data_IF_694148471971
#
_entry.id   IF_694148471971
#
_cell.length_a   1.000
_cell.length_b   1.000
_cell.length_c   1.000
_cell.angle_alpha   90.00
_cell.angle_beta   90.00
_cell.angle_gamma   90.00
#
_symmetry.space_group_name_H-M   'P 1'
#
loop_
_entity.id
_entity.type
_entity.pdbx_description
1 polymer ?
#
# COMPACT_ATOMS: atom_id res chain seq x y z
N UNK A 1 -61.17 -41.99 -40.63
CA UNK A 1 -61.54 -42.00 -39.80
C UNK A 1 -60.77 -40.53 -39.02
N UNK A 2 -61.19 -39.91 -38.49
CA UNK A 2 -60.20 -38.58 -37.76
C UNK A 2 -60.68 -38.55 -36.50
N UNK A 3 -59.78 -39.04 -35.46
CA UNK A 3 -60.06 -38.87 -33.90
C UNK A 3 -59.77 -37.29 -33.36
N UNK A 4 -60.99 -36.53 -33.12
CA UNK A 4 -60.90 -35.58 -32.78
C UNK A 4 -60.12 -35.15 -31.19
N UNK A 5 -59.70 -35.03 -30.91
CA UNK A 5 -58.74 -35.09 -29.60
C UNK A 5 -59.48 -33.73 -28.70
N UNK A 6 -60.39 -34.04 -27.98
CA UNK A 6 -61.12 -32.57 -27.43
C UNK A 6 -59.88 -32.48 -26.16
N UNK A 7 -59.09 -31.47 -26.12
CA UNK A 7 -58.75 -31.02 -24.84
C UNK A 7 -59.66 -30.60 -23.73
N UNK A 8 -59.62 -31.48 -22.97
CA UNK A 8 -60.46 -30.91 -21.57
C UNK A 8 -59.41 -29.96 -21.22
N UNK A 9 -59.53 -28.44 -20.79
CA UNK A 9 -59.62 -27.48 -19.94
C UNK A 9 -60.04 -27.51 -19.05
N UNK A 10 -59.31 -27.94 -17.95
CA UNK A 10 -58.89 -28.22 -16.45
C UNK A 10 -58.60 -26.50 -15.64
N UNK A 11 -59.18 -26.03 -14.91
CA UNK A 11 -59.27 -24.93 -14.46
C UNK A 11 -58.15 -24.96 -13.20
N UNK A 12 -57.35 -23.99 -12.87
CA UNK A 12 -56.24 -23.89 -11.83
C UNK A 12 -57.69 -23.95 -10.53
N UNK A 13 -57.46 -24.70 -9.37
CA UNK A 13 -57.88 -24.28 -8.53
C UNK A 13 -57.26 -23.30 -7.52
N UNK A 14 -58.56 -22.58 -6.51
CA UNK A 14 -58.04 -21.17 -6.05
C UNK A 14 -57.15 -21.85 -4.80
N UNK A 15 -56.81 -22.63 -4.15
CA UNK A 15 -55.75 -23.31 -3.26
C UNK A 15 -54.38 -23.39 -3.89
N UNK A 16 -54.44 -24.56 -5.04
CA UNK A 16 -53.44 -24.47 -6.22
C UNK A 16 -53.02 -23.27 -6.09
N UNK A 17 -53.46 -21.79 -6.72
CA UNK A 17 -52.88 -20.38 -7.05
C UNK A 17 -52.37 -20.31 -5.95
N UNK A 18 -53.05 -20.04 -4.45
CA UNK A 18 -52.19 -19.65 -3.13
C UNK A 18 -51.13 -20.10 -3.10
N UNK A 19 -50.89 -21.75 -3.05
CA UNK A 19 -49.72 -22.72 -3.12
C UNK A 19 -48.92 -22.27 -3.57
N UNK A 20 -48.97 -21.94 -5.03
CA UNK A 20 -47.99 -21.66 -6.21
C UNK A 20 -47.57 -19.97 -5.61
N UNK A 21 -48.18 -19.08 -6.07
CA UNK A 21 -47.90 -17.75 -4.94
C UNK A 21 -47.23 -17.82 -3.79
N UNK A 22 -47.53 -18.55 -3.10
CA UNK A 22 -46.32 -18.40 -1.65
C UNK A 22 -45.54 -19.25 -1.48
N UNK A 23 -45.01 -20.27 -2.29
CA UNK A 23 -43.71 -20.62 -3.11
C UNK A 23 -43.04 -19.73 -3.51
N UNK A 24 -43.73 -19.27 -4.68
CA UNK A 24 -42.96 -18.18 -5.34
C UNK A 24 -42.36 -17.44 -4.89
N UNK A 25 -43.47 -16.49 -4.08
CA UNK A 25 -42.41 -15.47 -3.11
C UNK A 25 -41.21 -15.77 -2.21
N UNK A 26 -41.65 -17.34 -1.49
CA UNK A 26 -39.90 -17.82 -0.91
C UNK A 26 -38.77 -17.68 -1.76
N UNK A 27 -38.94 -18.14 -2.87
CA UNK A 27 -38.01 -18.70 -3.67
C UNK A 27 -36.93 -17.07 -4.41
N UNK A 28 -38.36 -16.02 -4.74
CA UNK A 28 -38.41 -14.59 -5.15
C UNK A 28 -37.27 -14.03 -4.14
N UNK A 29 -37.77 -14.15 -2.60
CA UNK A 29 -36.92 -13.41 -2.02
C UNK A 29 -35.58 -14.12 -1.41
N UNK A 30 -35.03 -15.34 -1.52
CA UNK A 30 -34.15 -16.09 -1.33
C UNK A 30 -33.24 -15.13 -2.56
N UNK A 31 -33.24 -15.38 -3.65
CA UNK A 31 -32.58 -15.00 -5.02
C UNK A 31 -32.49 -13.73 -4.53
N UNK A 32 -33.59 -12.65 -4.41
CA UNK A 32 -33.34 -11.13 -4.00
C UNK A 32 -31.51 -11.23 -3.21
N UNK A 33 -31.67 -11.99 -2.08
CA UNK A 33 -30.72 -11.72 -0.96
C UNK A 33 -29.23 -12.48 -1.97
N UNK A 34 -29.61 -13.50 -2.38
CA UNK A 34 -28.45 -13.78 -2.93
C UNK A 34 -27.71 -13.06 -3.80
N UNK A 35 -28.46 -12.78 -4.70
CA UNK A 35 -28.21 -11.17 -5.43
C UNK A 35 -27.66 -9.75 -4.73
N UNK A 36 -28.47 -9.35 -4.11
CA UNK A 36 -27.78 -8.46 -2.95
C UNK A 36 -26.22 -8.56 -2.48
N UNK A 37 -26.33 -10.08 -1.90
CA UNK A 37 -25.28 -10.41 -1.27
C UNK A 37 -23.79 -10.87 -2.03
N UNK A 38 -24.26 -11.14 -3.45
CA UNK A 38 -23.25 -10.95 -4.55
C UNK A 38 -22.56 -9.79 -4.72
N UNK A 39 -23.22 -8.84 -5.25
CA UNK A 39 -22.63 -7.60 -5.46
C UNK A 39 -22.29 -6.46 -4.31
N UNK A 40 -22.26 -7.06 -3.39
CA UNK A 40 -21.55 -6.77 -2.50
C UNK A 40 -19.57 -6.94 -2.05
N UNK A 41 -20.11 -8.70 -2.24
CA UNK A 41 -18.51 -9.42 -2.60
C UNK A 41 -17.94 -8.74 -4.27
N UNK A 42 -18.65 -8.87 -5.42
CA UNK A 42 -18.36 -8.18 -6.18
C UNK A 42 -17.20 -6.82 -6.24
N UNK A 43 -18.38 -5.75 -5.04
CA UNK A 43 -17.50 -4.63 -5.20
C UNK A 43 -16.36 -4.14 -4.44
N UNK A 44 -16.55 -5.67 -3.01
CA UNK A 44 -15.30 -5.48 -2.20
C UNK A 44 -13.97 -5.99 -3.02
N UNK A 45 -14.22 -7.20 -3.92
CA UNK A 45 -13.13 -8.12 -4.58
C UNK A 45 -12.50 -6.72 -5.61
N UNK A 46 -12.99 -6.11 -6.16
CA UNK A 46 -12.98 -4.70 -7.09
C UNK A 46 -11.60 -3.98 -6.74
N UNK A 47 -12.70 -3.66 -5.34
CA UNK A 47 -11.75 -2.50 -4.37
C UNK A 47 -10.12 -3.15 -3.97
N UNK A 48 -10.40 -4.19 -3.11
CA UNK A 48 -8.87 -5.09 -3.66
C UNK A 48 -7.91 -5.30 -4.14
N UNK A 49 -8.83 -5.46 -5.49
CA UNK A 49 -7.55 -5.51 -6.69
C UNK A 49 -6.92 -4.16 -7.29
N UNK A 50 -7.95 -3.03 -6.94
CA UNK A 50 -7.60 -1.57 -7.33
C UNK A 50 -5.94 -1.16 -6.00
N UNK A 51 -6.55 -2.03 -4.99
CA UNK A 51 -5.55 -1.65 -3.88
C UNK A 51 -4.32 -2.25 -4.06
N UNK A 52 -4.64 -3.92 -3.92
CA UNK A 52 -2.98 -4.43 -4.71
C UNK A 52 -2.56 -4.06 -5.69
N UNK A 53 -3.06 -3.79 -6.88
CA UNK A 53 -2.16 -3.49 -7.92
C UNK A 53 -1.56 -1.76 -7.74
N UNK A 54 -1.95 -0.87 -6.96
CA UNK A 54 -1.66 -0.03 -6.43
C UNK A 54 -0.46 0.16 -5.61
N UNK A 55 -0.38 -0.54 -4.07
CA UNK A 55 0.51 -1.42 -3.58
C UNK A 55 1.53 -2.11 -3.86
N UNK A 56 1.38 -2.69 -5.29
CA UNK A 56 2.32 -3.45 -5.97
C UNK A 56 2.99 -2.56 -7.32
N UNK A 57 2.47 -1.70 -7.50
CA UNK A 57 2.98 -0.14 -8.17
C UNK A 57 4.01 0.03 -7.25
N UNK A 58 3.80 0.45 -6.22
CA UNK A 58 4.53 1.09 -5.21
C UNK A 58 6.00 0.34 -4.70
N UNK A 59 5.97 -1.04 -4.47
CA UNK A 59 6.53 -1.33 -3.93
C UNK A 59 7.24 -2.03 -5.57
N UNK A 60 7.13 -1.86 -6.64
CA UNK A 60 7.81 -2.47 -7.78
C UNK A 60 9.12 -1.05 -7.83
N UNK A 61 7.95 0.36 -7.81
CA UNK A 61 8.74 1.49 -8.06
C UNK A 61 10.14 1.65 -7.03
N UNK A 62 9.79 1.77 -5.64
CA UNK A 62 10.53 1.22 -4.72
C UNK A 62 11.96 0.50 -5.03
N UNK A 63 11.40 -0.58 -5.21
CA UNK A 63 12.40 -1.99 -5.11
C UNK A 63 13.29 -1.51 -6.46
N UNK A 64 12.39 -1.30 -7.53
CA UNK A 64 13.34 -0.49 -8.46
C UNK A 64 14.93 0.26 -8.93
N UNK A 65 13.69 1.57 -8.27
CA UNK A 65 15.07 2.57 -7.72
C UNK A 65 15.83 2.34 -6.38
N UNK A 66 15.51 1.81 -5.21
CA UNK A 66 16.45 1.39 -4.10
C UNK A 66 17.41 0.37 -5.35
N UNK A 67 17.39 -0.32 -5.40
CA UNK A 67 18.22 -1.55 -6.19
C UNK A 67 19.31 -1.01 -6.90
N UNK A 68 19.26 0.04 -7.91
CA UNK A 68 20.20 0.69 -8.67
C UNK A 68 20.67 2.29 -7.93
N UNK A 69 19.80 2.68 -6.81
CA UNK A 69 20.37 3.46 -6.06
C UNK A 69 21.55 3.60 -4.99
N UNK A 70 22.67 4.30 -4.27
CA UNK A 70 23.42 3.93 -3.53
C UNK A 70 23.62 5.56 -2.94
N UNK A 71 24.43 5.48 -1.61
CA UNK A 71 24.13 6.32 -0.68
C UNK A 71 22.95 6.52 0.14
N UNK A 72 22.79 5.19 0.38
CA UNK A 72 21.26 5.42 1.51
C UNK A 72 21.56 6.66 2.71
N UNK A 73 20.18 7.10 3.10
CA UNK A 73 20.03 7.66 4.03
C UNK A 73 18.91 7.47 4.51
N UNK A 74 18.47 7.64 6.12
CA UNK A 74 17.31 7.51 7.01
C UNK A 74 16.78 8.55 7.69
N UNK A 75 17.46 9.79 7.75
CA UNK A 75 16.81 10.98 8.23
C UNK A 75 17.14 12.46 6.45
N UNK A 76 16.29 12.13 6.17
CA UNK A 76 15.96 13.26 5.81
C UNK A 76 16.22 14.72 5.90
N UNK A 77 15.54 14.92 6.99
CA UNK A 77 15.84 16.46 7.73
C UNK A 77 16.76 16.83 7.98
N UNK A 78 18.21 16.14 8.24
CA UNK A 78 19.52 17.13 8.55
C UNK A 78 20.25 17.34 6.89
N UNK A 79 19.33 17.12 5.63
CA UNK A 79 20.16 17.42 4.43
C UNK A 79 20.83 15.88 4.21
N UNK A 80 20.31 14.59 4.53
CA UNK A 80 20.64 13.35 4.37
C UNK A 80 22.09 13.05 4.65
N UNK A 81 22.41 13.09 5.86
CA UNK A 81 23.64 12.69 5.91
C UNK A 81 24.02 11.40 5.81
N UNK A 82 25.31 10.84 5.18
CA UNK A 82 25.29 9.79 4.03
C UNK A 82 25.53 8.38 5.70
N UNK A 83 24.56 7.49 5.27
CA UNK A 83 24.90 6.55 6.12
C UNK A 83 24.20 6.27 7.76
N UNK A 84 23.46 7.42 7.81
CA UNK A 84 22.86 7.53 8.85
C UNK A 84 21.42 6.66 9.05
N UNK A 85 21.57 5.53 9.15
CA UNK A 85 20.44 4.62 8.99
C UNK A 85 20.73 3.68 10.18
N UNK A 86 19.98 4.26 11.39
CA UNK A 86 20.84 3.26 13.00
C UNK A 86 20.52 1.90 13.14
N UNK A 87 19.94 1.34 11.67
CA UNK A 87 19.96 -0.03 12.04
C UNK A 87 21.53 -0.95 11.55
N UNK A 88 22.13 -0.44 13.07
CA UNK A 88 23.26 -2.39 13.38
C UNK A 88 22.58 -2.77 13.86
N UNK A 89 22.60 -3.93 13.20
CA UNK A 89 21.33 -5.29 13.55
C UNK A 89 22.62 -5.62 14.61
N UNK A 90 23.24 -5.28 15.30
CA UNK A 90 24.50 -6.00 16.10
C UNK A 90 24.03 -6.18 17.24
N UNK A 91 22.85 -6.32 18.19
CA UNK A 91 22.81 -6.94 19.59
C UNK A 91 20.98 -7.20 19.28
N UNK A 92 20.33 -7.75 18.13
CA UNK A 92 19.06 -9.07 18.34
C UNK A 92 17.97 -8.57 19.02
N UNK A 93 17.92 -7.29 19.50
CA UNK A 93 17.09 -6.25 20.75
C UNK A 93 16.52 -5.22 20.35
N UNK A 94 16.66 -4.59 18.89
CA UNK A 94 16.06 -3.67 18.15
C UNK A 94 14.72 -3.71 18.04
N UNK A 95 14.30 -3.14 18.94
CA UNK A 95 12.28 -3.06 18.73
C UNK A 95 12.34 -1.29 18.39
N UNK A 96 13.42 -1.03 17.67
CA UNK A 96 13.34 0.31 17.42
C UNK A 96 12.42 0.16 16.15
N UNK A 97 11.48 1.68 15.63
CA UNK A 97 10.35 1.67 14.77
C UNK A 97 11.33 1.38 13.36
N UNK A 98 10.59 1.37 12.49
CA UNK A 98 11.09 1.55 11.00
C UNK A 98 11.58 2.92 10.67
N UNK A 99 12.37 3.37 10.14
CA UNK A 99 12.68 4.78 9.62
C UNK A 99 11.60 4.93 8.50
N UNK A 100 11.14 6.81 9.36
CA UNK A 100 9.79 6.85 8.57
C UNK A 100 10.55 6.98 7.00
N UNK A 101 10.89 7.72 6.64
CA UNK A 101 11.85 7.55 5.29
C UNK A 101 13.24 7.19 5.15
N UNK A 102 13.81 7.17 3.63
CA UNK A 102 14.70 6.38 3.33
C UNK A 102 15.05 7.61 1.75
N UNK A 103 16.46 8.05 1.93
CA UNK A 103 16.84 8.85 0.75
C UNK A 103 18.10 8.05 0.19
N UNK A 104 18.39 8.46 -0.91
CA UNK A 104 19.40 7.82 -2.01
C UNK A 104 19.80 8.22 -3.27
N UNK A 105 21.11 8.27 -3.66
CA UNK A 105 21.65 9.17 -4.89
C UNK A 105 20.61 8.00 -6.34
N UNK A 106 20.04 8.12 -7.02
CA UNK A 106 19.70 7.66 -8.32
C UNK A 106 21.48 7.51 -9.06
N UNK A 107 21.29 6.24 -9.66
CA UNK A 107 22.35 5.60 -10.81
C UNK A 107 22.73 7.17 -12.27
N UNK A 108 21.79 7.47 -12.19
CA UNK A 108 22.01 8.52 -12.92
C UNK A 108 23.17 9.73 -12.99
N UNK A 109 22.98 9.83 -11.55
CA UNK A 109 24.07 10.83 -11.03
C UNK A 109 25.02 10.25 -10.54
N UNK A 110 26.97 11.02 -11.11
CA UNK A 110 27.65 10.50 -10.67
C UNK A 110 28.19 11.15 -9.82
N UNK A 111 28.26 11.20 -8.24
CA UNK A 111 28.93 11.88 -7.81
C UNK A 111 30.13 11.74 -6.98
N UNK A 112 31.12 12.22 -6.77
CA UNK A 112 32.20 12.25 -6.19
C UNK A 112 32.03 11.13 -4.79
N UNK A 113 33.12 10.18 -4.24
CA UNK A 113 32.69 9.41 -3.10
C UNK A 113 32.50 10.53 -1.58
N UNK A 114 31.93 10.58 -1.04
CA UNK A 114 31.93 11.63 0.27
C UNK A 114 30.89 12.80 -0.06
N UNK A 115 30.86 13.22 -1.27
CA UNK A 115 30.06 14.02 -1.61
C UNK A 115 28.59 14.22 -1.50
N UNK A 116 27.83 14.78 -0.68
CA UNK A 116 26.56 14.58 -0.76
C UNK A 116 25.94 15.87 -1.14
N UNK A 117 24.68 15.77 -2.19
CA UNK A 117 24.32 16.76 -2.10
C UNK A 117 22.83 16.76 -2.44
N UNK A 118 22.14 16.91 -1.23
CA UNK A 118 20.37 16.82 -0.95
C UNK A 118 19.90 17.07 -2.42
N UNK A 119 20.11 17.93 -3.13
CA UNK A 119 19.52 18.56 -4.46
C UNK A 119 19.23 17.84 -5.51
N UNK A 120 20.08 16.37 -5.39
CA UNK A 120 19.95 15.47 -6.43
C UNK A 120 19.98 14.23 -6.03
N UNK A 121 19.48 13.98 -4.43
CA UNK A 121 18.99 12.68 -3.84
C UNK A 121 17.50 12.66 -4.49
N UNK A 122 17.02 11.41 -4.54
CA UNK A 122 15.64 11.05 -4.25
C UNK A 122 15.58 10.47 -2.98
N UNK A 123 14.13 9.64 -2.43
CA UNK A 123 13.51 9.35 -1.92
C UNK A 123 12.26 8.62 -1.36
N UNK A 124 11.96 8.25 -0.63
CA UNK A 124 10.67 7.84 -0.19
C UNK A 124 10.34 8.19 1.70
N UNK A 125 9.16 8.44 1.63
CA UNK A 125 8.28 8.73 3.28
C UNK A 125 7.18 8.51 3.39
N UNK A 126 6.87 8.15 4.37
CA UNK A 126 5.82 7.39 5.30
C UNK A 126 5.39 9.32 5.89
N UNK A 127 4.39 10.05 5.61
CA UNK A 127 4.18 10.75 6.20
C UNK A 127 2.81 10.73 7.09
N UNK A 128 2.79 11.67 8.41
CA UNK A 128 1.43 11.67 9.21
C UNK A 128 0.63 12.14 8.54
N UNK A 129 -0.84 11.48 8.39
CA UNK A 129 -2.24 12.02 8.00
C UNK A 129 -2.98 12.40 9.08
N UNK A 130 -3.79 13.34 9.07
CA UNK A 130 -4.87 13.84 10.01
C UNK A 130 -5.76 12.42 9.94
N UNK A 131 -6.10 11.62 11.53
CA UNK A 131 -6.93 10.83 11.61
C UNK A 131 -5.86 9.25 11.95
N UNK A 132 -6.82 8.50 12.10
CA UNK A 132 -6.71 7.22 13.01
C UNK A 132 -7.30 6.11 12.36
N UNK A 133 -6.38 5.26 12.37
CA UNK A 133 -7.14 4.11 11.81
C UNK A 133 -8.27 3.33 12.64
N UNK A 134 -9.04 2.40 12.11
CA UNK A 134 -9.96 1.70 12.84
C UNK A 134 -9.98 1.20 14.10
N UNK A 135 -8.74 1.13 14.86
CA UNK A 135 -7.87 0.88 16.20
C UNK A 135 -8.49 2.31 16.72
N UNK A 136 -9.03 3.38 16.62
CA UNK A 136 -8.80 4.62 17.11
C UNK A 136 -7.73 5.21 17.62
N UNK A 137 -6.25 4.16 17.64
CA UNK A 137 -5.20 4.91 18.20
C UNK A 137 -3.91 4.87 17.43
N UNK A 138 -3.97 4.10 16.34
CA UNK A 138 -2.25 4.60 15.60
C UNK A 138 -3.04 5.40 14.13
N UNK A 139 -1.76 6.45 14.02
CA UNK A 139 -2.23 7.52 13.33
C UNK A 139 -2.17 7.06 11.67
N UNK A 140 -2.86 7.43 10.97
CA UNK A 140 -2.75 7.34 9.21
C UNK A 140 -1.49 7.85 8.93
N UNK A 141 -1.07 7.12 7.93
CA UNK A 141 0.21 7.32 7.11
C UNK A 141 -0.07 7.00 5.52
N UNK A 142 0.56 8.26 5.32
CA UNK A 142 0.74 7.78 3.13
C UNK A 142 1.76 8.14 2.77
N UNK A 143 2.36 6.98 1.77
CA UNK A 143 3.47 6.81 1.29
C UNK A 143 3.71 8.28 0.21
N UNK A 144 4.84 8.88 0.15
CA UNK A 144 5.16 9.47 -0.89
C UNK A 144 6.56 9.45 -1.82
N UNK A 145 6.49 9.57 -2.54
CA UNK A 145 7.83 9.37 -3.48
C UNK A 145 8.48 11.31 -3.72
N UNK A 146 10.02 11.28 -3.15
CA UNK A 146 10.76 12.86 -3.68
C UNK A 146 11.26 12.14 -4.76
N UNK A 147 11.04 13.14 -5.97
CA UNK A 147 11.92 12.61 -7.22
C UNK A 147 13.53 13.33 -7.57
N UNK A 148 13.30 15.14 -6.72
CA UNK A 148 14.74 15.66 -6.34
C UNK A 148 14.49 16.37 -5.13
N UNK A 149 16.05 16.52 -4.97
CA UNK A 149 16.00 17.73 -4.20
C UNK A 149 14.92 17.39 -2.31
N UNK A 150 15.87 16.64 -1.85
CA UNK A 150 15.23 16.45 -0.54
C UNK A 150 15.48 17.22 0.40
N UNK A 151 15.76 18.73 0.52
CA UNK A 151 16.37 19.72 1.31
C UNK A 151 14.97 19.95 1.96
N UNK A 152 14.63 20.03 3.09
CA UNK A 152 13.85 20.73 3.77
C UNK A 152 12.45 19.52 4.19
N UNK A 153 13.25 18.46 3.31
CA UNK A 153 12.03 17.31 4.19
C UNK A 153 12.53 16.41 5.37
N UNK A 154 11.67 16.85 5.88
CA UNK A 154 11.79 15.85 7.38
C UNK A 154 10.99 14.83 7.54
N UNK A 155 11.58 13.39 7.77
CA UNK A 155 10.74 12.03 8.48
C UNK A 155 9.57 12.82 9.50
N UNK A 156 8.40 12.13 9.71
CA UNK A 156 8.01 12.21 10.86
C UNK A 156 6.68 13.72 10.48
N UNK A 157 7.38 14.51 9.52
CA UNK A 157 6.64 15.06 8.91
C UNK A 157 4.65 14.97 8.71
N UNK A 158 3.70 15.82 8.99
CA UNK A 158 2.39 16.10 8.53
C UNK A 158 2.78 16.32 6.62
N UNK A 159 1.64 15.13 6.11
CA UNK A 159 1.71 14.73 5.10
C UNK A 159 1.41 16.43 4.12
N UNK A 160 0.64 17.38 5.28
CA UNK A 160 0.41 18.78 4.52
C UNK A 160 1.59 19.36 4.30
N UNK A 161 2.62 18.94 4.54
CA UNK A 161 3.84 19.82 4.30
C UNK A 161 4.43 19.47 3.13
N UNK A 162 4.00 18.15 2.29
CA UNK A 162 4.15 18.09 0.78
C UNK A 162 3.12 18.40 0.39
N UNK A 163 1.89 18.88 0.32
CA UNK A 163 0.90 19.42 -0.15
C UNK A 163 1.50 20.65 -1.35
N UNK A 164 1.67 20.59 -2.50
CA UNK A 164 2.01 21.99 -3.57
C UNK A 164 3.80 21.97 -3.85
N UNK A 165 4.49 20.72 -3.67
CA UNK A 165 5.30 20.84 -4.12
C UNK A 165 5.65 19.81 -4.99
N UNK A 166 6.18 20.30 -6.25
CA UNK A 166 6.48 20.08 -7.56
C UNK A 166 7.01 18.64 -7.50
N UNK A 167 7.77 18.17 -6.59
CA UNK A 167 8.74 17.51 -6.94
C UNK A 167 8.33 15.93 -6.23
N UNK A 168 7.40 16.31 -5.62
CA UNK A 168 6.63 15.43 -4.93
C UNK A 168 5.60 14.29 -4.87
N UNK A 169 5.40 13.13 -4.63
CA UNK A 169 4.33 12.66 -5.70
C UNK A 169 3.30 11.61 -4.46
N UNK A 170 2.44 11.41 -4.65
CA UNK A 170 2.45 10.75 -3.74
C UNK A 170 1.82 9.20 -4.07
N UNK A 171 2.04 7.97 -3.72
CA UNK A 171 2.13 7.28 -4.16
C UNK A 171 0.74 5.55 -3.95
N UNK A 172 0.48 6.44 -2.51
CA UNK A 172 -0.81 5.32 -2.01
C UNK A 172 -1.92 5.80 -2.83
N UNK A 173 -2.98 5.48 -2.84
CA UNK A 173 -4.13 5.35 -3.38
C UNK A 173 -4.95 6.06 -2.08
N UNK A 174 -5.48 7.57 -2.21
CA UNK A 174 -6.10 7.86 -0.76
C UNK A 174 -6.98 6.88 -0.03
N UNK A 175 -7.13 5.38 -0.38
CA UNK A 175 -8.55 4.78 0.33
C UNK A 175 -7.37 3.69 0.91
N UNK A 176 -6.03 3.75 1.04
CA UNK A 176 -5.15 3.01 1.30
C UNK A 176 -4.33 3.90 2.81
N UNK A 177 -4.77 3.42 3.84
CA UNK A 177 -4.55 4.09 5.64
C UNK A 177 -3.50 3.19 5.62
N UNK A 178 -2.32 3.90 5.49
CA UNK A 178 -1.10 3.08 6.19
C UNK A 178 -0.87 3.63 8.05
N UNK A 179 -0.53 2.41 8.53
CA UNK A 179 0.07 2.98 9.71
C UNK A 179 1.17 3.33 9.95
N UNK A 180 1.25 4.87 10.52
CA UNK A 180 2.04 5.63 10.09
C UNK A 180 3.58 5.27 11.36
N UNK A 181 3.17 4.36 12.28
CA UNK A 181 4.41 3.67 13.51
C UNK A 181 4.70 2.49 12.57
N UNK A 182 4.07 1.82 12.06
CA UNK A 182 4.15 0.34 12.04
C UNK A 182 4.94 0.08 9.91
N UNK A 183 4.81 1.18 9.29
CA UNK A 183 5.39 1.15 7.96
C UNK A 183 6.83 1.99 7.77
N UNK A 184 7.40 1.15 7.24
CA UNK A 184 8.70 2.28 7.47
C UNK A 184 9.76 1.31 6.92
N UNK A 185 10.61 1.97 6.67
CA UNK A 185 12.34 0.83 5.76
C UNK A 185 12.76 0.91 7.01
N UNK A 186 14.19 -0.18 6.74
CA UNK A 186 14.69 -0.91 7.91
C UNK A 186 16.28 -1.31 6.79
N UNK A 187 16.87 -0.46 6.85
CA UNK A 187 18.39 -0.09 6.18
C UNK A 187 19.58 -0.80 6.98
N UNK A 188 20.44 -1.95 6.41
CA UNK A 188 21.29 -2.60 6.77
C UNK A 188 22.65 -2.64 5.76
N UNK A 189 23.76 -2.61 6.52
CA UNK A 189 25.00 -2.36 5.59
C UNK A 189 25.20 -1.79 4.84
N UNK A 190 25.15 -0.44 5.57
CA UNK A 190 25.11 1.15 4.84
C UNK A 190 27.01 1.50 5.31
N UNK A 191 27.54 0.50 6.15
CA UNK A 191 29.04 0.86 6.19
C UNK A 191 29.71 1.12 4.96
N UNK A 192 30.35 1.89 4.49
CA UNK A 192 31.47 2.09 3.48
C UNK A 192 32.47 1.19 3.43
N UNK A 193 32.96 0.73 4.75
CA UNK A 193 34.12 0.05 4.96
C UNK A 193 34.00 -1.51 5.16
N UNK A 194 32.64 -2.43 5.03
CA UNK A 194 32.14 -3.68 5.73
C UNK A 194 32.41 -4.47 4.59
N UNK A 195 32.46 -4.09 3.62
CA UNK A 195 32.67 -5.19 2.14
C UNK A 195 31.20 -5.67 1.75
N UNK A 196 30.00 -5.17 2.50
CA UNK A 196 28.35 -5.64 2.23
C UNK A 196 27.95 -4.94 1.78
N UNK A 197 26.64 -5.66 0.80
CA UNK A 197 26.25 -5.10 -0.08
C UNK A 197 24.88 -4.12 1.27
N UNK A 198 24.46 -2.79 0.69
CA UNK A 198 23.61 -2.43 1.67
C UNK A 198 21.93 -3.33 1.23
N UNK A 199 21.29 -3.58 2.50
CA UNK A 199 19.95 -4.04 2.05
C UNK A 199 18.34 -3.58 2.97
N UNK A 200 17.51 -3.47 1.84
CA UNK A 200 16.15 -2.16 2.37
C UNK A 200 15.16 -3.46 2.83
N UNK A 201 14.72 -3.12 3.46
CA UNK A 201 13.41 -3.50 4.19
C UNK A 201 12.22 -2.80 3.66
N UNK A 202 11.54 -2.98 3.34
CA UNK A 202 10.30 -1.86 2.99
C UNK A 202 9.21 -2.70 3.81
N UNK A 203 8.64 -2.29 4.99
CA UNK A 203 6.89 -2.80 5.53
C UNK A 203 6.13 -1.83 5.31
N UNK A 204 5.11 -2.38 5.01
CA UNK A 204 3.98 -1.43 4.94
C UNK A 204 2.80 -1.90 5.56
N UNK A 205 2.20 -1.52 6.56
CA UNK A 205 1.18 -1.93 7.28
C UNK A 205 0.18 -1.23 7.52
N UNK A 206 -1.25 -1.22 6.90
CA UNK A 206 -2.10 -0.55 7.42
C UNK A 206 -3.55 -1.13 6.70
N UNK A 207 -4.63 -0.63 6.21
CA UNK A 207 -5.89 -0.87 6.17
C UNK A 207 -6.49 -0.48 4.71
N UNK A 208 -7.19 -0.69 4.09
CA UNK A 208 -8.06 -0.14 2.98
C UNK A 208 -9.66 0.05 3.79
N UNK A 209 -9.93 1.12 3.44
CA UNK A 209 -11.54 1.52 3.76
C UNK A 209 -12.68 1.58 2.68
N UNK A 210 -13.47 0.90 2.50
CA UNK A 210 -14.35 0.46 1.21
C UNK A 210 -15.82 0.75 2.15
N UNK A 211 -16.29 2.11 1.75
CA UNK A 211 -17.54 2.02 2.22
C UNK A 211 -17.49 1.62 3.93
N UNK A 212 -18.30 0.71 4.13
CA UNK A 212 -17.89 -0.09 5.58
C UNK A 212 -17.34 -0.95 6.09
N UNK A 213 -16.81 -1.39 5.16
CA UNK A 213 -15.52 -1.87 5.20
C UNK A 213 -14.06 -2.40 5.76
N UNK A 214 -13.72 -2.23 6.39
CA UNK A 214 -12.37 -2.30 6.62
C UNK A 214 -11.38 -3.46 6.14
N UNK A 215 -10.57 -3.40 5.60
CA UNK A 215 -9.99 -4.94 5.40
C UNK A 215 -8.27 -4.49 5.81
N UNK A 216 -7.35 -4.97 7.18
CA UNK A 216 -5.96 -4.82 7.33
C UNK A 216 -5.33 -5.91 6.08
N UNK A 217 -4.03 -5.02 6.22
CA UNK A 217 -3.00 -5.51 5.31
C UNK A 217 -1.73 -5.44 6.27
N UNK A 218 -0.62 -6.21 5.57
CA UNK A 218 0.74 -6.25 6.08
C UNK A 218 1.51 -7.02 4.77
N UNK A 219 2.44 -5.99 4.29
CA UNK A 219 3.38 -6.20 2.91
C UNK A 219 4.71 -5.81 3.47
N UNK A 220 5.81 -7.23 3.00
CA UNK A 220 7.03 -6.57 3.47
C UNK A 220 7.89 -7.04 1.94
N UNK A 221 8.93 -6.52 1.56
CA UNK A 221 9.81 -6.68 0.25
C UNK A 221 10.83 -6.20 1.06
N UNK A 222 12.26 -6.85 0.56
CA UNK A 222 13.12 -6.78 0.52
C UNK A 222 14.20 -6.55 -0.84
N UNK A 223 15.09 -5.51 -0.90
CA UNK A 223 15.90 -5.43 -2.03
C UNK A 223 17.57 -4.97 -1.77
N UNK A 224 18.31 -5.59 -2.28
CA UNK A 224 19.95 -5.55 -2.15
C UNK A 224 20.15 -4.71 -3.01
N UNK A 225 20.95 -3.74 -2.67
CA UNK A 225 21.38 -2.81 -3.70
C UNK A 225 22.65 -3.90 -5.04
N UNK A 226 21.96 -3.21 -6.41
CA UNK A 226 23.04 -3.97 -7.20
C UNK A 226 24.42 -3.22 -7.55
N UNK A 227 25.63 -4.27 -7.12
CA UNK A 227 27.14 -3.87 -7.31
C UNK A 227 27.29 -3.98 -8.83
N UNK A 228 27.08 -2.53 -8.68
CA UNK A 228 28.04 -2.32 -10.41
C UNK A 228 29.35 -2.45 -10.04
N UNK A 229 29.91 -3.44 -10.82
CA UNK A 229 31.36 -3.89 -10.35
C UNK A 229 32.80 -2.16 -10.41
N UNK A 230 33.57 -2.92 -9.68
CA UNK A 230 34.35 -2.12 -9.34
C UNK A 230 35.38 -2.14 -10.52
#
# INVERSE_FOLDING_TARGET
MKVKHTQKNEGFTLIELMIATALFVIIAVIALSAILSSNVAYKKTDDMRAITDNLTFALEDMSRNLKVGYNYSCDLSNGGALNDCPYEASDGDSGEPPSDSIGFVPFTVAIPAGDVNPSIMQGYVVCEESGFLSDGQTHIGSLFKITNDITGISGGSSCDAFNGLDNVVRLTDPRVHLSYQQSGFYVANTALDDNRQPYVTMVLVGETVTKDVVTPFTIQTSVTQRQFGK
#
